data_IF_561647650435
#
_entry.id   IF_561647650435
#
_cell.length_a   1.000
_cell.length_b   1.000
_cell.length_c   1.000
_cell.angle_alpha   90.00
_cell.angle_beta   90.00
_cell.angle_gamma   90.00
#
_symmetry.space_group_name_H-M   'P 1'
#
loop_
_entity.id
_entity.type
_entity.pdbx_description
1 polymer ?
#
# COMPACT_ATOMS: atom_id res chain seq x y z
N UNK A 1 60.35 96.56 66.37
CA UNK A 1 59.76 95.35 66.50
C UNK A 1 58.08 95.71 65.82
N UNK A 2 57.82 96.47 65.20
CA UNK A 2 56.42 96.59 64.42
C UNK A 2 56.44 95.97 63.09
N UNK A 3 57.91 95.70 62.55
CA UNK A 3 57.41 95.68 60.62
C UNK A 3 57.79 94.00 60.81
N UNK A 4 57.95 92.99 61.48
CA UNK A 4 58.68 92.09 61.54
C UNK A 4 57.13 90.94 61.71
N UNK A 5 56.50 91.22 62.59
CA UNK A 5 54.81 90.48 62.08
C UNK A 5 54.21 90.58 60.92
N UNK A 6 53.87 91.84 60.78
CA UNK A 6 53.04 91.97 59.31
C UNK A 6 53.84 91.46 58.35
N UNK A 7 55.66 91.43 58.44
CA UNK A 7 56.25 90.83 57.00
C UNK A 7 55.98 88.94 57.48
N UNK A 8 56.52 88.28 58.74
CA UNK A 8 56.36 86.98 58.85
C UNK A 8 54.73 86.68 58.62
N UNK A 9 53.90 87.72 58.94
CA UNK A 9 52.25 86.92 58.19
C UNK A 9 52.29 87.23 56.79
N UNK A 10 52.13 88.55 56.38
CA UNK A 10 52.44 88.28 54.91
C UNK A 10 53.29 87.08 53.93
N UNK A 11 54.41 87.02 54.21
CA UNK A 11 55.41 85.89 54.20
C UNK A 11 54.63 84.59 53.85
N UNK A 12 54.31 84.12 55.14
CA UNK A 12 53.39 82.74 55.47
C UNK A 12 52.33 82.64 54.82
N UNK A 13 51.76 83.93 54.72
CA UNK A 13 49.77 83.60 54.23
C UNK A 13 50.58 83.11 52.26
N UNK A 14 51.08 84.39 51.77
CA UNK A 14 51.82 84.02 50.65
C UNK A 14 51.95 82.92 50.15
N UNK A 15 53.71 82.30 51.15
CA UNK A 15 53.89 80.95 50.89
C UNK A 15 53.40 79.90 51.06
N UNK A 16 53.14 79.62 52.05
CA UNK A 16 51.71 78.55 51.90
C UNK A 16 50.21 78.50 51.45
N UNK A 17 49.95 79.76 50.94
CA UNK A 17 48.53 79.72 49.86
C UNK A 17 49.62 79.35 48.47
N UNK A 18 50.14 79.84 48.30
CA UNK A 18 51.03 79.69 46.67
C UNK A 18 51.72 77.82 46.89
N UNK A 19 52.62 77.23 47.87
CA UNK A 19 52.53 76.10 47.93
C UNK A 19 51.54 75.28 48.12
N UNK A 20 50.92 75.72 49.31
CA UNK A 20 49.73 74.30 49.19
C UNK A 20 48.57 74.86 47.64
N UNK A 21 48.52 75.83 47.34
CA UNK A 21 47.83 75.89 46.13
C UNK A 21 48.70 75.16 44.66
N UNK A 22 49.54 75.02 44.72
CA UNK A 22 50.60 74.69 43.67
C UNK A 22 50.94 73.48 43.82
N UNK A 23 51.42 73.15 44.98
CA UNK A 23 52.02 71.33 45.14
C UNK A 23 50.51 70.43 45.60
N UNK A 24 49.25 71.38 45.90
CA UNK A 24 47.83 70.47 46.16
C UNK A 24 47.26 69.90 44.94
N UNK A 25 47.16 70.69 43.89
CA UNK A 25 46.39 71.23 42.49
C UNK A 25 47.58 70.17 41.61
N UNK A 26 48.87 69.92 41.88
CA UNK A 26 50.02 69.55 40.69
C UNK A 26 49.97 68.39 41.11
N UNK A 27 50.09 67.67 42.72
CA UNK A 27 50.04 66.42 43.43
C UNK A 27 48.82 65.60 42.47
N UNK A 28 47.26 66.24 43.49
CA UNK A 28 46.08 66.09 43.32
C UNK A 28 46.05 66.07 41.84
N UNK A 29 46.29 66.42 40.58
CA UNK A 29 45.46 65.90 39.40
C UNK A 29 46.69 65.02 38.89
N UNK A 30 48.16 65.05 38.94
CA UNK A 30 49.03 64.18 38.66
C UNK A 30 49.07 62.70 39.26
N UNK A 31 48.25 62.33 40.40
CA UNK A 31 48.17 61.10 41.10
C UNK A 31 46.59 60.76 40.68
N UNK A 32 45.86 61.81 40.82
CA UNK A 32 44.31 61.01 40.69
C UNK A 32 44.29 60.80 39.33
N UNK A 33 44.52 62.04 37.91
CA UNK A 33 44.56 61.51 36.72
C UNK A 33 45.73 60.32 36.36
N UNK A 34 47.21 60.01 36.78
CA UNK A 34 47.00 58.79 36.33
C UNK A 34 47.28 57.64 37.46
N UNK A 35 46.67 57.95 38.61
CA UNK A 35 46.18 56.65 39.28
C UNK A 35 44.71 56.14 38.98
N UNK A 36 43.78 57.31 38.67
CA UNK A 36 42.47 56.82 37.85
C UNK A 36 42.51 56.46 36.30
N UNK A 37 43.44 57.08 35.78
CA UNK A 37 43.64 56.55 33.85
C UNK A 37 44.13 54.77 34.33
N UNK A 38 45.01 54.29 34.98
CA UNK A 38 45.85 53.19 35.06
C UNK A 38 44.72 52.19 35.89
N UNK A 39 44.60 52.45 36.75
CA UNK A 39 43.69 51.32 37.83
C UNK A 39 42.22 51.29 36.89
N UNK A 40 41.49 52.39 36.33
CA UNK A 40 40.38 52.49 35.37
C UNK A 40 40.72 51.53 34.54
N UNK A 41 41.71 51.85 33.23
CA UNK A 41 42.22 51.25 32.40
C UNK A 41 42.43 49.67 32.66
N UNK A 42 43.28 49.78 33.38
CA UNK A 42 43.66 47.80 33.82
C UNK A 42 42.69 47.40 34.53
N UNK A 43 41.77 47.72 35.06
CA UNK A 43 40.97 46.79 36.22
C UNK A 43 39.69 47.00 35.35
N UNK A 44 39.26 47.62 34.53
CA UNK A 44 37.89 47.57 33.03
C UNK A 44 38.44 46.69 32.24
N UNK A 45 39.71 47.04 31.47
CA UNK A 45 40.09 45.93 30.54
C UNK A 45 40.40 44.52 30.91
N UNK A 46 40.90 44.43 32.20
CA UNK A 46 40.76 43.30 32.39
C UNK A 46 40.26 42.23 32.86
N UNK A 47 39.48 43.15 34.13
CA UNK A 47 37.85 42.86 34.20
C UNK A 47 36.83 42.33 33.25
N UNK A 48 36.56 43.44 32.82
CA UNK A 48 35.39 43.26 31.31
C UNK A 48 35.96 41.93 30.91
N UNK A 49 37.22 42.33 30.14
CA UNK A 49 37.49 40.81 29.01
C UNK A 49 37.52 39.65 29.95
N UNK A 50 37.86 39.61 31.02
CA UNK A 50 38.06 38.02 31.73
C UNK A 50 36.68 37.85 31.67
N UNK A 51 35.61 38.50 32.27
CA UNK A 51 34.13 38.00 32.70
C UNK A 51 33.34 37.93 31.54
N UNK A 52 33.47 38.88 30.69
CA UNK A 52 32.64 38.97 29.76
C UNK A 52 33.18 37.66 28.87
N UNK A 53 34.32 37.40 28.46
CA UNK A 53 34.70 36.53 27.81
C UNK A 53 34.90 34.71 28.48
N UNK A 54 35.00 35.21 29.48
CA UNK A 54 34.60 33.69 30.58
C UNK A 54 32.69 33.56 30.73
N UNK A 55 32.28 34.39 30.87
CA UNK A 55 30.71 33.75 30.93
C UNK A 55 30.15 34.14 29.91
N UNK A 56 30.44 34.74 28.63
CA UNK A 56 29.96 34.58 27.08
C UNK A 56 30.63 33.13 26.71
N UNK A 57 31.12 32.82 27.27
CA UNK A 57 31.85 31.99 26.63
C UNK A 57 30.96 30.68 27.31
N UNK A 58 31.20 30.38 28.26
CA UNK A 58 30.54 29.64 29.22
C UNK A 58 28.92 29.72 29.45
N UNK A 59 28.39 30.46 29.20
CA UNK A 59 27.06 31.03 28.90
C UNK A 59 26.57 30.28 27.84
N UNK A 60 26.96 31.01 26.55
CA UNK A 60 26.62 30.92 25.31
C UNK A 60 27.03 29.13 24.70
N UNK A 61 28.08 28.47 25.25
CA UNK A 61 28.48 26.94 24.93
C UNK A 61 27.42 26.32 25.78
N UNK A 62 27.04 26.43 26.99
CA UNK A 62 26.22 25.41 28.00
C UNK A 62 24.99 25.71 27.70
N UNK A 63 24.49 27.00 27.19
CA UNK A 63 23.14 27.27 26.79
C UNK A 63 23.00 26.46 25.47
N UNK A 64 23.92 27.35 24.14
CA UNK A 64 23.39 26.44 23.28
C UNK A 64 23.59 25.37 23.11
N UNK A 65 24.69 24.69 23.40
CA UNK A 65 25.03 23.23 23.43
C UNK A 65 23.61 21.80 24.33
N UNK A 66 23.31 22.54 25.11
CA UNK A 66 22.06 22.15 26.06
C UNK A 66 20.90 22.19 25.71
N UNK A 67 20.29 23.52 24.84
CA UNK A 67 19.09 23.47 24.35
C UNK A 67 19.30 23.21 22.85
N UNK A 68 20.11 22.91 21.76
CA UNK A 68 20.21 22.49 20.74
C UNK A 68 20.20 21.19 20.82
N UNK A 69 20.62 20.57 21.25
CA UNK A 69 20.78 19.35 21.93
C UNK A 69 19.35 18.34 22.52
N UNK A 70 19.21 19.54 23.29
CA UNK A 70 17.49 18.86 23.95
C UNK A 70 16.90 18.85 22.87
N UNK A 71 16.67 20.19 22.15
CA UNK A 71 15.37 20.73 21.21
C UNK A 71 15.43 19.99 20.19
N UNK A 72 17.06 19.17 19.55
CA UNK A 72 17.14 19.03 17.94
C UNK A 72 16.86 17.29 18.45
N UNK A 73 17.16 16.83 19.48
CA UNK A 73 16.83 15.79 20.07
C UNK A 73 15.29 15.24 20.54
N UNK A 74 14.91 16.25 20.97
CA UNK A 74 13.55 15.61 21.20
C UNK A 74 12.57 15.94 20.20
N UNK A 75 12.68 17.48 19.44
CA UNK A 75 12.49 17.14 18.21
C UNK A 75 11.90 16.41 16.98
N UNK A 76 13.60 16.00 16.30
CA UNK A 76 13.69 15.15 15.94
C UNK A 76 13.15 13.53 15.82
N UNK A 77 13.69 13.52 17.22
CA UNK A 77 12.94 12.31 18.00
C UNK A 77 11.74 12.02 17.74
N UNK A 78 10.70 13.29 18.65
CA UNK A 78 8.69 13.33 18.22
C UNK A 78 8.95 13.45 17.34
N UNK A 79 9.00 14.47 16.27
CA UNK A 79 8.46 14.48 14.87
C UNK A 79 8.77 12.84 13.81
N UNK A 80 10.35 12.55 14.06
CA UNK A 80 10.16 11.69 12.85
C UNK A 80 9.90 10.72 13.80
N UNK A 81 10.05 10.02 14.67
CA UNK A 81 8.81 9.25 15.21
C UNK A 81 7.14 8.70 15.05
N UNK A 82 6.90 10.49 15.16
CA UNK A 82 5.21 10.54 15.12
C UNK A 82 5.14 10.73 13.36
N UNK A 83 5.81 11.39 12.75
CA UNK A 83 5.23 11.65 11.41
C UNK A 83 5.81 10.42 10.35
N UNK A 84 6.57 9.46 10.66
CA UNK A 84 7.60 8.22 9.69
C UNK A 84 6.36 7.24 10.06
N UNK A 85 6.11 6.74 11.51
CA UNK A 85 5.06 5.94 12.06
C UNK A 85 3.71 6.60 11.26
N UNK A 86 3.24 7.83 11.97
CA UNK A 86 2.05 7.80 10.99
C UNK A 86 1.51 7.63 9.64
N UNK A 87 2.15 8.38 8.84
CA UNK A 87 2.63 8.37 7.61
C UNK A 87 2.94 6.45 7.17
N UNK A 88 3.73 6.06 7.48
CA UNK A 88 4.29 4.90 6.74
C UNK A 88 2.71 3.80 7.19
N UNK A 89 2.40 4.08 8.10
CA UNK A 89 1.27 3.12 8.71
C UNK A 89 -0.01 3.29 7.97
N UNK A 90 -0.31 4.17 7.87
CA UNK A 90 -1.15 5.14 6.95
C UNK A 90 -1.38 4.92 5.28
N UNK A 91 -0.17 5.04 4.97
CA UNK A 91 0.46 4.71 3.86
C UNK A 91 0.29 3.75 3.09
N UNK A 92 1.03 2.74 3.60
CA UNK A 92 0.59 1.38 4.21
C UNK A 92 -0.46 0.53 4.05
N UNK A 93 -0.82 1.15 5.03
CA UNK A 93 -2.39 0.29 5.01
C UNK A 93 -3.52 0.57 4.07
N UNK A 94 -3.26 1.91 3.56
CA UNK A 94 -4.22 2.50 2.88
C UNK A 94 -4.25 1.67 1.21
N UNK A 95 -2.83 1.71 0.71
CA UNK A 95 -2.21 1.38 -0.32
C UNK A 95 -2.66 -0.41 -0.73
N UNK A 96 -1.73 -0.62 0.67
CA UNK A 96 -2.15 -2.36 0.86
C UNK A 96 -3.54 -2.46 0.12
N UNK A 97 -4.29 -2.24 1.44
CA UNK A 97 -5.99 -2.43 1.46
C UNK A 97 -6.39 -2.12 0.39
N UNK A 98 -6.19 -0.68 -0.46
CA UNK A 98 -6.74 -1.01 -1.49
C UNK A 98 -6.25 -1.50 -3.15
N UNK A 99 -4.98 -1.70 -3.21
CA UNK A 99 -4.66 -1.89 -4.16
C UNK A 99 -4.70 -4.12 -3.92
N UNK A 100 -4.47 -4.69 -2.70
CA UNK A 100 -4.49 -5.60 -2.28
C UNK A 100 -6.43 -6.30 -3.17
N UNK A 101 -7.08 -5.17 -2.58
CA UNK A 101 -8.79 -5.46 -2.33
C UNK A 101 -9.08 -5.11 -4.33
N UNK A 102 -8.24 -3.96 -4.76
CA UNK A 102 -8.96 -3.89 -6.06
C UNK A 102 -8.26 -4.79 -6.97
N UNK A 103 -6.75 -5.18 -6.88
CA UNK A 103 -6.44 -6.31 -7.68
C UNK A 103 -6.50 -7.83 -7.20
N UNK A 104 -7.30 -8.18 -6.27
CA UNK A 104 -7.39 -9.62 -6.12
C UNK A 104 -9.29 -9.81 -6.54
N UNK A 105 -9.70 -8.26 -6.21
CA UNK A 105 -11.44 -8.38 -6.45
C UNK A 105 -11.52 -8.32 -8.08
N UNK A 106 -10.60 -7.75 -8.90
CA UNK A 106 -10.61 -7.64 -10.36
C UNK A 106 -10.05 -8.96 -11.01
N UNK A 107 -8.46 -9.38 -10.42
CA UNK A 107 -8.11 -10.63 -10.88
C UNK A 107 -8.93 -11.85 -10.80
N UNK A 108 -9.13 -12.14 -9.86
CA UNK A 108 -10.31 -13.52 -9.20
C UNK A 108 -11.55 -13.42 -10.16
N UNK A 109 -12.04 -11.66 -9.92
CA UNK A 109 -13.88 -11.92 -10.55
C UNK A 109 -13.63 -11.90 -11.61
N UNK A 110 -12.30 -11.28 -13.05
CA UNK A 110 -11.80 -11.64 -14.09
C UNK A 110 -11.91 -13.13 -14.65
N UNK A 111 -11.05 -13.69 -13.93
CA UNK A 111 -10.26 -14.88 -13.98
C UNK A 111 -11.39 -16.10 -13.68
N UNK A 112 -12.00 -16.29 -12.75
CA UNK A 112 -13.40 -17.09 -12.10
C UNK A 112 -14.30 -17.03 -13.28
N UNK A 113 -14.68 -15.44 -13.77
CA UNK A 113 -16.09 -15.52 -14.74
C UNK A 113 -15.42 -15.65 -16.27
N UNK A 114 -14.17 -15.66 -16.74
CA UNK A 114 -13.46 -16.05 -17.91
C UNK A 114 -13.91 -17.56 -17.89
N UNK A 115 -12.68 -17.98 -16.73
CA UNK A 115 -12.40 -19.40 -16.94
C UNK A 115 -13.66 -20.13 -16.63
N UNK A 116 -14.79 -19.81 -15.98
CA UNK A 116 -15.56 -21.35 -15.19
C UNK A 116 -16.79 -20.57 -16.39
N UNK A 117 -16.87 -19.48 -17.52
CA UNK A 117 -17.60 -19.40 -18.00
C UNK A 117 -17.18 -20.43 -19.50
N UNK A 118 -15.78 -20.45 -20.13
CA UNK A 118 -15.36 -21.10 -21.26
C UNK A 118 -15.70 -22.39 -21.18
N UNK A 119 -15.26 -22.67 -19.28
CA UNK A 119 -14.91 -24.29 -19.45
C UNK A 119 -15.93 -24.68 -19.52
N UNK A 120 -17.21 -24.28 -18.65
CA UNK A 120 -19.00 -24.44 -18.79
C UNK A 120 -18.76 -24.38 -20.11
N UNK A 121 -18.78 -23.89 -20.81
CA UNK A 121 -19.46 -23.54 -22.36
C UNK A 121 -19.11 -24.79 -23.05
N UNK A 122 -17.54 -25.03 -22.96
CA UNK A 122 -16.73 -25.82 -24.07
C UNK A 122 -17.34 -27.04 -23.26
N UNK A 123 -17.32 -27.53 -22.20
CA UNK A 123 -17.23 -28.58 -21.48
C UNK A 123 -18.95 -29.04 -21.97
N UNK A 124 -19.95 -28.21 -21.74
CA UNK A 124 -21.48 -28.97 -21.79
C UNK A 124 -21.61 -28.77 -23.38
N UNK A 125 -21.00 -27.91 -23.87
CA UNK A 125 -21.35 -27.43 -25.23
C UNK A 125 -20.55 -29.33 -25.97
N UNK A 126 -19.51 -29.48 -25.56
CA UNK A 126 -18.89 -30.65 -26.12
C UNK A 126 -19.61 -31.98 -26.49
N UNK A 127 -19.64 -32.09 -24.74
CA UNK A 127 -20.18 -33.01 -23.69
C UNK A 127 -21.74 -33.38 -24.70
N UNK A 128 -22.29 -32.68 -24.36
CA UNK A 128 -23.99 -32.19 -24.69
C UNK A 128 -23.85 -32.79 -26.31
N UNK A 129 -23.07 -32.19 -27.04
CA UNK A 129 -23.26 -32.23 -28.44
C UNK A 129 -23.02 -33.78 -28.71
N UNK A 130 -21.56 -33.87 -28.26
CA UNK A 130 -20.94 -35.45 -28.46
C UNK A 130 -22.22 -36.32 -27.88
N UNK A 131 -22.80 -36.67 -26.42
CA UNK A 131 -22.94 -37.56 -25.98
C UNK A 131 -24.93 -37.96 -26.79
N UNK A 132 -25.54 -36.65 -26.63
CA UNK A 132 -26.89 -36.64 -27.63
C UNK A 132 -26.63 -36.95 -29.08
N UNK A 133 -25.61 -36.70 -29.78
CA UNK A 133 -25.32 -37.24 -31.29
C UNK A 133 -25.14 -38.70 -31.27
N UNK A 134 -24.13 -39.15 -30.40
CA UNK A 134 -23.49 -40.44 -30.15
C UNK A 134 -25.13 -41.79 -29.67
N UNK A 135 -25.48 -41.20 -28.45
CA UNK A 135 -26.70 -41.91 -28.08
C UNK A 135 -27.95 -41.93 -28.87
N UNK A 136 -28.43 -40.67 -29.84
CA UNK A 136 -29.50 -40.73 -30.14
C UNK A 136 -29.09 -40.92 -31.68
N UNK A 137 -28.16 -41.24 -31.97
CA UNK A 137 -27.45 -41.80 -33.54
C UNK A 137 -27.55 -43.02 -33.61
N UNK A 138 -27.13 -43.41 -32.30
CA UNK A 138 -26.60 -44.93 -31.74
C UNK A 138 -28.20 -45.63 -31.66
N UNK A 139 -28.61 -45.40 -30.68
CA UNK A 139 -30.12 -45.40 -30.23
C UNK A 139 -31.01 -45.74 -31.52
N UNK A 140 -31.38 -44.85 -32.19
CA UNK A 140 -32.12 -44.64 -32.83
C UNK A 140 -31.65 -45.42 -34.22
N UNK A 141 -30.71 -45.35 -34.78
CA UNK A 141 -29.83 -46.49 -35.39
C UNK A 141 -30.05 -48.13 -35.46
N UNK A 142 -29.93 -48.59 -34.00
CA UNK A 142 -30.47 -49.79 -33.63
C UNK A 142 -31.34 -49.81 -33.43
N UNK A 143 -31.95 -49.74 -32.80
CA UNK A 143 -33.96 -49.72 -32.55
C UNK A 143 -34.65 -50.00 -34.04
N UNK A 144 -34.38 -48.66 -34.82
CA UNK A 144 -34.96 -48.41 -36.04
C UNK A 144 -34.77 -49.63 -36.82
N UNK A 145 -33.28 -50.21 -37.23
CA UNK A 145 -32.76 -51.10 -37.62
C UNK A 145 -33.35 -52.49 -37.39
N UNK A 146 -33.28 -52.77 -36.05
CA UNK A 146 -33.59 -53.82 -35.40
C UNK A 146 -34.89 -54.15 -35.28
N UNK A 147 -35.68 -52.94 -35.52
CA UNK A 147 -37.65 -53.10 -35.18
C UNK A 147 -38.49 -53.38 -35.90
N UNK A 148 -37.66 -52.20 -37.33
CA UNK A 148 -38.35 -52.45 -39.03
C UNK A 148 -37.78 -53.91 -39.39
N UNK A 149 -36.27 -54.34 -39.11
CA UNK A 149 -35.68 -55.47 -40.05
C UNK A 149 -37.03 -56.39 -39.06
N UNK A 150 -36.85 -56.76 -37.68
CA UNK A 150 -37.64 -57.84 -37.02
C UNK A 150 -39.39 -57.69 -37.34
N UNK A 151 -39.73 -56.58 -37.06
CA UNK A 151 -41.42 -56.78 -37.68
C UNK A 151 -41.50 -57.08 -39.04
N UNK A 152 -40.45 -56.16 -40.50
CA UNK A 152 -40.78 -56.54 -41.44
C UNK A 152 -40.62 -58.33 -41.68
N UNK A 153 -39.70 -58.56 -41.36
CA UNK A 153 -38.92 -59.94 -41.48
C UNK A 153 -40.28 -60.80 -40.73
N UNK A 154 -40.46 -60.47 -39.49
CA UNK A 154 -41.55 -61.53 -38.78
C UNK A 154 -42.83 -61.46 -39.29
N UNK A 155 -43.42 -60.25 -40.09
CA UNK A 155 -44.88 -59.86 -40.48
C UNK A 155 -44.57 -60.47 -41.95
N UNK A 156 -43.95 -60.44 -43.06
CA UNK A 156 -44.13 -60.71 -43.98
C UNK A 156 -43.44 -62.35 -44.19
N UNK A 157 -42.58 -62.91 -43.28
CA UNK A 157 -42.73 -64.14 -43.13
C UNK A 157 -43.90 -64.82 -43.17
N UNK A 158 -44.84 -64.78 -42.16
CA UNK A 158 -45.65 -64.98 -41.40
C UNK A 158 -47.49 -64.73 -42.27
N UNK A 159 -47.23 -63.44 -42.86
CA UNK A 159 -48.41 -63.44 -43.26
C UNK A 159 -47.94 -64.07 -44.95
N UNK A 160 -46.79 -63.90 -45.34
CA UNK A 160 -47.06 -64.86 -46.70
C UNK A 160 -47.38 -65.95 -46.44
N UNK A 161 -46.22 -66.87 -45.85
CA UNK A 161 -46.86 -67.84 -45.11
C UNK A 161 -48.05 -68.41 -45.06
N UNK A 162 -48.85 -67.80 -44.01
CA UNK A 162 -50.04 -67.95 -43.89
C UNK A 162 -50.95 -67.90 -45.01
N UNK A 163 -51.14 -66.79 -45.78
CA UNK A 163 -51.80 -66.59 -46.63
C UNK A 163 -51.88 -67.18 -48.16
N UNK A 164 -50.52 -67.32 -48.69
CA UNK A 164 -49.84 -68.30 -49.53
C UNK A 164 -50.37 -69.33 -49.54
N UNK A 165 -50.39 -70.52 -48.21
CA UNK A 165 -50.31 -71.45 -47.32
C UNK A 165 -51.26 -71.78 -47.47
N UNK A 166 -52.68 -70.95 -46.66
CA UNK A 166 -54.16 -70.98 -46.76
C UNK A 166 -54.77 -70.62 -48.19
N UNK A 167 -53.93 -69.76 -48.65
CA UNK A 167 -55.02 -69.73 -50.16
C UNK A 167 -54.68 -70.52 -51.34
N UNK A 168 -53.34 -71.02 -51.44
CA UNK A 168 -52.83 -72.15 -52.47
C UNK A 168 -53.57 -73.65 -51.53
N UNK A 169 -53.77 -74.14 -50.72
CA UNK A 169 -54.84 -75.35 -49.82
C UNK A 169 -55.57 -75.05 -50.26
N UNK A 170 -56.74 -74.45 -50.12
CA UNK A 170 -57.94 -73.77 -50.34
C UNK A 170 -58.18 -74.07 -51.77
N UNK A 171 -57.67 -73.40 -52.46
CA UNK A 171 -57.81 -73.21 -54.09
C UNK A 171 -57.15 -74.55 -54.75
N UNK A 172 -56.57 -75.24 -54.56
CA UNK A 172 -56.22 -76.77 -54.76
C UNK A 172 -57.12 -77.81 -54.54
N UNK A 173 -57.78 -77.25 -52.57
CA UNK A 173 -58.46 -78.63 -52.39
C UNK A 173 -60.11 -78.22 -52.85
N UNK A 174 -60.48 -77.01 -53.19
CA UNK A 174 -61.22 -76.72 -54.02
C UNK A 174 -61.68 -77.06 -55.45
N UNK A 175 -60.28 -76.42 -56.13
CA UNK A 175 -60.30 -77.43 -57.75
C UNK A 175 -60.29 -78.93 -57.69
N UNK A 176 -59.46 -79.50 -56.90
CA UNK A 176 -59.44 -81.04 -56.47
C UNK A 176 -61.34 -82.04 -56.23
N UNK A 177 -61.78 -81.29 -55.74
CA UNK A 177 -62.91 -81.62 -55.14
C UNK A 177 -63.92 -81.13 -56.38
N UNK A 178 -64.06 -80.46 -57.16
CA UNK A 178 -64.74 -79.19 -58.07
C UNK A 178 -64.10 -80.09 -58.97
N UNK A 179 -63.39 -80.11 -59.51
CA UNK A 179 -62.83 -80.25 -61.57
C UNK A 179 -62.28 -81.84 -61.36
N UNK A 180 -61.49 -82.33 -60.31
CA UNK A 180 -60.75 -83.68 -60.53
C UNK A 180 -61.51 -84.45 -59.91
N UNK A 181 -62.02 -84.72 -58.99
CA UNK A 181 -62.97 -85.64 -58.62
C UNK A 181 -64.19 -86.40 -59.57
N UNK A 182 -65.00 -84.80 -59.72
CA UNK A 182 -66.23 -85.59 -60.47
C UNK A 182 -65.74 -85.91 -62.26
N UNK A 183 -64.61 -85.19 -62.76
CA UNK A 183 -63.75 -85.89 -64.02
C UNK A 183 -63.34 -87.48 -63.92
N UNK A 184 -62.66 -87.83 -62.20
CA UNK A 184 -62.41 -88.90 -62.80
C UNK A 184 -62.87 -90.26 -61.80
N UNK A 185 -64.40 -89.67 -61.61
CA UNK A 185 -66.04 -90.60 -61.42
C UNK A 185 -66.62 -90.84 -62.86
N UNK A 186 -66.19 -90.20 -63.64
CA UNK A 186 -66.91 -90.15 -65.48
C UNK A 186 -66.09 -90.63 -66.44
N UNK A 187 -64.85 -91.34 -65.70
CA UNK A 187 -63.88 -92.35 -66.64
C UNK A 187 -64.27 -93.80 -65.76
#
# INVERSE_FOLDING_TARGET
PSFIRPFVRSFVRSFVRSFVRSFVRSFVRSFVRSFVRSFVRSFVRSFVRSFVRSFVRSFVRSFVRSFVRSFVRSFVRSFVRSFVRSFVRSFVRSFVRSFVRSFVRSFVRSFVRSFVRSFVRSFVRSFVRSFVRSFVRSFVRSFVRSFVRSFVRSFVRSFVRSFVRSFVRSFVRSFVRSFVRPVSRSL
#
